data_IF_133111985245
#
_entry.id   IF_133111985245
#
_cell.length_a   1.000
_cell.length_b   1.000
_cell.length_c   1.000
_cell.angle_alpha   90.00
_cell.angle_beta   90.00
_cell.angle_gamma   90.00
#
_symmetry.space_group_name_H-M   'P 1'
#
loop_
_entity.id
_entity.type
_entity.pdbx_description
1 polymer ?
#
# COMPACT_ATOMS: atom_id res chain seq x y z
N UNK A 1 0.54 -19.38 -14.56
CA UNK A 1 1.96 -18.85 -15.06
C UNK A 1 2.71 -18.18 -13.25
N UNK A 2 4.40 -18.43 -13.85
CA UNK A 2 5.23 -17.95 -12.70
C UNK A 2 5.34 -16.80 -12.44
N UNK A 3 5.64 -16.37 -10.92
CA UNK A 3 6.03 -14.99 -10.78
C UNK A 3 4.71 -13.94 -10.61
N UNK A 4 3.77 -14.55 -10.88
CA UNK A 4 2.04 -14.10 -10.12
C UNK A 4 2.12 -13.35 -8.43
N UNK A 5 3.05 -13.90 -7.89
CA UNK A 5 2.92 -13.58 -6.24
C UNK A 5 1.66 -14.52 -5.68
N UNK A 6 1.77 -15.70 -6.00
CA UNK A 6 0.98 -16.75 -5.52
C UNK A 6 1.34 -17.03 -4.02
N UNK A 7 2.63 -17.09 -4.10
CA UNK A 7 3.83 -17.66 -2.46
C UNK A 7 3.21 -16.57 -1.79
N UNK A 8 3.63 -15.53 -2.77
CA UNK A 8 3.25 -13.80 -1.84
C UNK A 8 1.98 -13.81 -1.16
N UNK A 9 1.36 -14.16 -1.97
CA UNK A 9 -0.11 -14.12 -1.68
C UNK A 9 -0.70 -14.98 -0.13
N UNK A 10 -0.06 -16.15 -0.24
CA UNK A 10 -0.77 -17.16 0.38
C UNK A 10 -0.36 -16.88 1.84
N UNK A 11 1.01 -16.26 1.44
CA UNK A 11 2.07 -16.03 3.15
C UNK A 11 1.15 -14.87 3.36
N UNK A 12 0.44 -13.74 3.13
CA UNK A 12 0.12 -12.65 3.76
C UNK A 12 -1.46 -13.34 4.56
N UNK A 13 -2.11 -14.05 3.44
CA UNK A 13 -3.44 -14.99 4.33
C UNK A 13 -2.60 -15.65 5.38
N UNK A 14 -1.84 -16.89 5.73
CA UNK A 14 -1.20 -17.41 6.59
C UNK A 14 -0.50 -16.36 7.73
N UNK A 15 0.00 -15.52 7.45
CA UNK A 15 0.63 -14.23 8.32
C UNK A 15 -0.46 -13.56 9.15
N UNK A 16 -2.05 -13.79 8.51
CA UNK A 16 -2.87 -12.87 8.75
C UNK A 16 -3.44 -12.95 10.61
N UNK A 17 -3.44 -12.22 11.48
CA UNK A 17 -3.57 -12.33 12.70
C UNK A 17 -4.82 -12.84 13.01
N UNK A 18 -6.10 -12.97 12.40
CA UNK A 18 -7.02 -13.36 12.72
C UNK A 18 -7.47 -15.00 11.84
N UNK A 19 -6.48 -15.30 11.24
CA UNK A 19 -6.19 -16.84 10.43
C UNK A 19 -5.42 -17.74 11.50
N UNK A 20 -4.30 -16.58 12.02
CA UNK A 20 -3.35 -17.22 12.89
C UNK A 20 -4.09 -17.54 14.18
N UNK A 21 -4.97 -17.04 14.56
CA UNK A 21 -6.06 -16.92 15.86
C UNK A 21 -7.20 -18.27 15.34
N UNK A 22 -7.70 -18.19 14.76
CA UNK A 22 -8.60 -19.49 14.03
C UNK A 22 -8.17 -21.18 14.20
N UNK A 23 -6.84 -20.98 13.70
CA UNK A 23 -6.35 -22.50 13.49
C UNK A 23 -5.30 -22.99 14.77
N UNK A 24 -5.47 -23.87 15.31
CA UNK A 24 -4.63 -24.49 16.75
C UNK A 24 -2.79 -24.66 16.06
N UNK A 25 -3.58 -25.38 15.11
CA UNK A 25 -1.96 -26.03 14.14
C UNK A 25 -2.21 -25.43 12.79
N UNK A 26 -0.53 -25.19 12.23
CA UNK A 26 -0.33 -24.54 11.13
C UNK A 26 0.56 -25.02 10.16
N UNK A 27 0.83 -25.82 9.42
CA UNK A 27 1.96 -26.21 8.41
C UNK A 27 2.44 -25.05 7.40
N UNK A 28 3.40 -24.67 6.80
CA UNK A 28 3.90 -24.65 5.74
C UNK A 28 4.58 -25.49 5.07
N UNK A 29 4.51 -26.13 3.47
CA UNK A 29 5.18 -27.18 3.39
C UNK A 29 5.90 -26.58 1.52
N UNK A 30 6.89 -26.52 0.89
CA UNK A 30 7.10 -26.59 -0.04
C UNK A 30 7.27 -27.59 -1.10
N UNK A 31 6.35 -27.97 -2.03
CA UNK A 31 6.25 -29.53 -2.54
C UNK A 31 7.66 -29.48 -3.50
N UNK A 32 8.58 -29.71 -3.32
CA UNK A 32 9.60 -29.80 -4.39
C UNK A 32 9.16 -30.93 -5.51
N UNK A 33 10.11 -30.64 -6.80
CA UNK A 33 10.38 -31.47 -7.97
C UNK A 33 11.38 -31.82 -7.78
N UNK A 34 12.18 -33.09 -7.63
CA UNK A 34 10.86 -34.48 -7.85
C UNK A 34 9.74 -34.42 -6.49
N UNK A 35 8.93 -34.95 -6.91
CA UNK A 35 7.99 -35.16 -5.88
C UNK A 35 8.00 -36.45 -4.64
N UNK A 36 8.63 -36.15 -3.68
CA UNK A 36 8.68 -37.03 -2.07
C UNK A 36 8.03 -36.69 -1.17
N UNK A 37 7.14 -37.74 -1.34
CA UNK A 37 5.92 -37.76 0.15
C UNK A 37 6.47 -38.37 1.54
N UNK A 38 7.48 -38.72 1.73
CA UNK A 38 8.47 -38.84 2.21
C UNK A 38 9.28 -37.61 3.43
N UNK A 39 9.41 -37.10 2.01
CA UNK A 39 9.76 -35.61 2.98
C UNK A 39 8.82 -34.56 3.32
N UNK A 40 7.54 -34.57 2.35
CA UNK A 40 6.63 -33.50 2.66
C UNK A 40 6.27 -34.25 4.07
N UNK A 41 6.21 -35.49 4.04
CA UNK A 41 5.86 -35.70 6.00
C UNK A 41 6.01 -35.84 6.62
N UNK A 42 7.74 -35.81 6.82
CA UNK A 42 8.61 -35.21 7.66
C UNK A 42 8.23 -33.63 8.19
N UNK A 43 7.88 -32.74 7.09
CA UNK A 43 8.40 -31.48 7.18
C UNK A 43 6.87 -30.99 7.52
N UNK A 44 5.61 -31.70 7.35
CA UNK A 44 4.61 -31.55 8.12
C UNK A 44 4.49 -32.11 9.91
N UNK A 45 5.82 -33.12 9.81
CA UNK A 45 5.42 -33.28 11.16
C UNK A 45 6.51 -32.51 11.95
N UNK A 46 7.26 -31.77 11.72
CA UNK A 46 8.49 -31.07 12.44
C UNK A 46 7.53 -29.88 12.47
N UNK A 47 6.59 -29.34 12.08
CA UNK A 47 5.88 -28.33 11.85
C UNK A 47 5.00 -27.98 12.95
N UNK A 48 4.17 -29.50 13.29
CA UNK A 48 3.09 -29.10 13.98
C UNK A 48 3.28 -30.08 15.23
N UNK A 49 4.62 -30.53 15.58
CA UNK A 49 5.33 -31.40 16.46
C UNK A 49 5.52 -30.33 17.75
N UNK A 50 5.46 -30.08 19.23
CA UNK A 50 5.89 -29.20 19.81
C UNK A 50 6.73 -29.56 20.74
N UNK A 51 7.51 -30.93 20.39
CA UNK A 51 8.82 -30.95 21.82
C UNK A 51 9.86 -32.03 20.21
N UNK A 52 11.08 -31.80 20.22
CA UNK A 52 11.65 -32.34 18.87
C UNK A 52 12.13 -33.41 19.40
N UNK A 53 11.39 -34.73 19.13
CA UNK A 53 11.91 -35.75 19.61
C UNK A 53 13.43 -36.09 18.98
N UNK A 54 14.16 -36.60 19.57
CA UNK A 54 15.66 -36.75 18.73
C UNK A 54 15.79 -38.23 18.35
N UNK A 55 15.11 -38.47 18.18
CA UNK A 55 15.38 -39.54 16.91
C UNK A 55 14.56 -39.86 15.36
N UNK A 56 15.60 -39.82 14.49
CA UNK A 56 14.83 -40.66 13.38
C UNK A 56 15.69 -40.97 12.17
N UNK A 57 16.41 -42.02 12.94
CA UNK A 57 16.62 -43.01 11.78
C UNK A 57 14.99 -43.62 10.63
N UNK A 58 15.81 -44.28 9.76
CA UNK A 58 14.37 -44.45 8.40
C UNK A 58 12.78 -44.69 8.92
N UNK A 59 11.97 -43.59 9.07
CA UNK A 59 11.19 -43.34 9.92
C UNK A 59 9.98 -44.31 8.47
N UNK A 60 9.07 -45.33 8.67
CA UNK A 60 8.39 -45.85 7.73
C UNK A 60 6.96 -44.75 6.89
N UNK A 61 6.82 -44.23 6.33
CA UNK A 61 5.68 -43.29 5.82
C UNK A 61 4.53 -43.54 6.72
N UNK A 62 4.03 -44.35 7.22
CA UNK A 62 3.36 -44.93 7.69
C UNK A 62 3.06 -44.86 9.63
N UNK A 63 4.38 -44.56 9.77
CA UNK A 63 4.54 -44.16 10.97
C UNK A 63 4.40 -42.51 11.48
N UNK A 64 5.34 -42.14 10.20
CA UNK A 64 5.04 -40.27 9.93
C UNK A 64 3.51 -40.25 10.11
N UNK A 65 2.78 -40.70 9.27
CA UNK A 65 1.03 -40.32 9.07
C UNK A 65 0.60 -40.63 10.68
N UNK A 66 0.87 -41.59 11.28
CA UNK A 66 0.39 -41.55 12.73
C UNK A 66 0.54 -40.92 13.41
N UNK A 67 1.92 -40.37 13.47
CA UNK A 67 2.51 -39.16 14.14
C UNK A 67 1.81 -37.97 13.73
N UNK A 68 1.71 -37.33 12.99
CA UNK A 68 0.82 -36.48 12.36
C UNK A 68 -0.78 -36.45 12.84
N UNK A 69 -1.27 -37.39 12.89
CA UNK A 69 -2.61 -37.53 13.09
C UNK A 69 -3.01 -37.46 14.81
N UNK A 70 -1.94 -37.88 15.29
CA UNK A 70 -2.16 -37.56 16.97
C UNK A 70 -1.69 -36.28 17.12
N UNK A 71 -0.60 -35.31 16.49
CA UNK A 71 -0.75 -34.42 17.35
C UNK A 71 -1.89 -32.90 16.60
N UNK A 72 -2.50 -33.08 15.17
CA UNK A 72 -3.36 -32.90 14.52
C UNK A 72 -5.11 -33.25 15.37
N UNK A 73 -5.02 -34.02 15.77
CA UNK A 73 -6.17 -34.94 16.32
C UNK A 73 -7.25 -33.68 16.71
N UNK A 74 -8.33 -33.60 16.69
CA UNK A 74 -9.09 -32.40 17.32
C UNK A 74 -9.46 -31.20 17.19
N UNK A 75 -8.03 -31.00 16.66
CA UNK A 75 -7.48 -29.30 16.75
C UNK A 75 -7.70 -29.29 14.87
N UNK A 76 -8.31 -27.70 14.80
CA UNK A 76 -7.89 -27.33 13.78
C UNK A 76 -6.95 -26.99 12.92
N UNK A 77 -6.92 -27.66 11.75
CA UNK A 77 -5.71 -27.59 11.28
C UNK A 77 -5.39 -26.67 9.87
N UNK A 78 -4.51 -26.03 9.67
CA UNK A 78 -4.31 -25.35 8.56
C UNK A 78 -2.97 -26.13 7.49
N UNK A 79 -2.91 -26.72 6.33
CA UNK A 79 -1.95 -27.24 6.23
C UNK A 79 -2.19 -25.99 4.47
N UNK A 80 -0.72 -25.89 4.54
CA UNK A 80 0.10 -24.61 3.36
C UNK A 80 0.37 -25.58 2.20
N UNK A 81 0.07 -26.09 1.15
CA UNK A 81 1.05 -26.86 0.16
C UNK A 81 1.59 -25.55 -1.14
N UNK A 82 2.63 -24.81 -1.11
CA UNK A 82 3.59 -24.07 -1.66
C UNK A 82 4.13 -25.02 -2.95
N UNK A 83 3.78 -24.38 -3.77
CA UNK A 83 4.32 -24.47 -5.52
C UNK A 83 4.37 -26.32 -6.04
N UNK A 84 3.23 -26.59 -5.88
CA UNK A 84 2.61 -27.91 -6.30
C UNK A 84 2.64 -28.07 -7.88
N UNK A 85 3.41 -29.26 -8.12
CA UNK A 85 3.93 -29.36 -9.46
C UNK A 85 3.06 -30.43 -10.24
N UNK A 86 2.97 -31.42 -9.14
CA UNK A 86 2.68 -33.06 -10.22
C UNK A 86 0.67 -32.98 -9.80
N UNK A 87 0.71 -33.79 -11.32
CA UNK A 87 -0.91 -34.14 -11.74
C UNK A 87 -1.00 -35.82 -11.04
N UNK A 88 -0.54 -36.77 -10.62
CA UNK A 88 -0.30 -37.66 -10.56
C UNK A 88 -0.93 -37.77 -9.40
N UNK A 89 -2.37 -38.42 -9.22
CA UNK A 89 -2.86 -38.84 -7.88
C UNK A 89 -2.46 -39.78 -6.99
N UNK A 90 -1.80 -40.71 -7.74
CA UNK A 90 -1.40 -42.10 -7.15
C UNK A 90 -0.11 -42.01 -6.53
N UNK A 91 0.50 -40.61 -6.65
CA UNK A 91 1.26 -39.76 -5.66
C UNK A 91 1.10 -39.37 -4.43
N UNK A 92 0.26 -38.24 -4.88
CA UNK A 92 -0.62 -37.79 -3.75
C UNK A 92 -1.72 -39.16 -2.76
N UNK A 93 -2.09 -39.89 -3.01
CA UNK A 93 -3.26 -40.79 -2.68
C UNK A 93 -2.39 -41.87 -1.26
N UNK A 94 -0.77 -41.48 -1.44
CA UNK A 94 0.17 -42.16 -0.70
C UNK A 94 0.13 -41.14 0.97
N UNK A 95 -0.31 -39.62 0.56
CA UNK A 95 -0.10 -38.90 1.71
C UNK A 95 -1.40 -38.80 2.32
N UNK A 96 -2.40 -39.44 1.98
CA UNK A 96 -4.12 -39.80 2.89
C UNK A 96 -4.35 -38.49 3.03
N UNK A 97 -4.17 -37.29 2.44
CA UNK A 97 -4.96 -36.04 3.31
C UNK A 97 -5.90 -36.24 3.84
N UNK A 98 -7.31 -37.10 2.80
CA UNK A 98 -8.50 -37.12 3.22
C UNK A 98 -8.53 -38.00 4.78
N UNK A 99 -7.43 -38.86 4.99
CA UNK A 99 -7.59 -39.52 6.26
C UNK A 99 -7.26 -38.69 7.35
N UNK A 100 -6.08 -37.50 6.71
CA UNK A 100 -5.26 -36.97 8.25
C UNK A 100 -6.58 -35.74 8.46
N UNK A 101 -7.37 -35.24 7.27
CA UNK A 101 -8.42 -34.29 7.35
C UNK A 101 -9.66 -34.48 8.58
N UNK A 102 -10.01 -36.19 7.63
CA UNK A 102 -11.05 -36.74 9.12
C UNK A 102 -10.94 -36.82 10.60
N UNK A 103 -9.45 -36.27 10.43
CA UNK A 103 -9.24 -37.08 12.52
C UNK A 103 -8.77 -35.40 13.09
N UNK A 104 -9.08 -34.07 12.20
CA UNK A 104 -9.11 -33.13 12.67
C UNK A 104 -10.70 -32.52 13.00
N UNK A 105 -10.45 -31.42 13.44
CA UNK A 105 -11.64 -30.64 13.86
C UNK A 105 -12.42 -30.17 12.50
N UNK A 106 -13.33 -29.81 12.60
CA UNK A 106 -14.61 -29.04 11.83
C UNK A 106 -14.13 -27.75 11.26
N UNK A 107 -14.16 -27.38 10.32
CA UNK A 107 -13.63 -25.86 9.88
C UNK A 107 -12.01 -26.30 9.61
N UNK A 108 -11.37 -27.17 9.78
CA UNK A 108 -9.50 -27.53 8.99
C UNK A 108 -9.67 -27.20 7.37
N UNK A 109 -8.85 -26.77 6.76
CA UNK A 109 -8.20 -26.24 5.51
C UNK A 109 -6.84 -27.00 4.45
N UNK A 110 -7.04 -27.03 3.72
CA UNK A 110 -5.63 -27.03 2.53
C UNK A 110 -5.87 -26.28 1.88
N UNK A 111 -4.84 -25.36 1.95
CA UNK A 111 -4.20 -24.06 0.96
C UNK A 111 -2.82 -24.80 0.06
N UNK A 112 -3.36 -24.96 -1.42
CA UNK A 112 -2.54 -25.05 -2.62
C UNK A 112 -2.01 -23.79 -3.36
N UNK A 113 -0.94 -23.52 -3.80
CA UNK A 113 -0.66 -22.82 -4.89
C UNK A 113 0.07 -23.94 -5.50
N UNK A 114 -0.36 -23.53 -6.72
CA UNK A 114 -0.01 -24.03 -8.19
C UNK A 114 -0.06 -23.02 -8.85
N UNK A 115 0.84 -23.61 -10.33
CA UNK A 115 0.78 -22.99 -11.79
C UNK A 115 -0.03 -23.57 -12.99
N UNK A 116 -0.61 -24.74 -12.26
CA UNK A 116 -1.20 -25.44 -13.14
C UNK A 116 -2.79 -25.71 -12.79
N UNK A 117 -3.78 -25.97 -13.70
CA UNK A 117 -5.04 -25.71 -13.19
C UNK A 117 -5.32 -26.89 -12.93
N UNK A 118 -4.89 -28.56 -13.63
CA UNK A 118 -4.85 -29.91 -13.98
C UNK A 118 -4.60 -30.37 -12.22
N UNK A 119 -3.68 -29.35 -11.01
CA UNK A 119 -3.14 -29.73 -9.89
C UNK A 119 -4.13 -29.49 -9.22
N UNK A 120 -5.31 -28.55 -9.51
CA UNK A 120 -6.03 -28.16 -8.68
C UNK A 120 -7.46 -28.60 -8.74
N UNK A 121 -7.64 -29.70 -10.33
CA UNK A 121 -8.72 -30.69 -10.80
C UNK A 121 -8.50 -32.04 -9.91
N UNK A 122 -7.36 -32.34 -10.20
CA UNK A 122 -6.60 -33.53 -9.09
C UNK A 122 -6.86 -33.45 -7.65
N UNK A 123 -6.81 -32.57 -7.23
CA UNK A 123 -6.72 -31.86 -5.46
C UNK A 123 -8.80 -31.94 -5.30
N UNK A 124 -9.76 -31.85 -6.59
CA UNK A 124 -10.96 -31.81 -6.27
C UNK A 124 -11.38 -30.19 -5.93
N UNK A 125 -10.33 -29.36 -6.10
CA UNK A 125 -10.67 -27.79 -5.63
C UNK A 125 -11.16 -26.64 -6.67
N UNK A 126 -11.71 -27.31 -7.49
CA UNK A 126 -12.31 -26.20 -8.57
C UNK A 126 -13.25 -25.26 -8.73
N UNK A 127 -14.14 -25.55 -7.42
CA UNK A 127 -14.53 -24.80 -6.58
C UNK A 127 -14.32 -23.53 -6.22
N UNK A 128 -13.20 -23.79 -5.18
CA UNK A 128 -12.85 -22.50 -4.40
C UNK A 128 -11.30 -21.66 -5.11
N UNK A 129 -10.98 -22.27 -6.45
CA UNK A 129 -10.00 -21.80 -7.12
C UNK A 129 -10.16 -20.19 -7.11
N UNK A 130 -8.32 -19.67 -6.63
CA UNK A 130 -8.54 -17.93 -6.82
C UNK A 130 -7.52 -18.01 -7.73
N UNK A 131 -7.90 -17.37 -9.13
CA UNK A 131 -6.74 -17.12 -10.25
C UNK A 131 -6.22 -15.81 -10.11
N UNK A 132 -5.22 -15.50 -9.45
CA UNK A 132 -4.59 -14.57 -9.76
C UNK A 132 -4.35 -13.66 -10.72
N UNK A 133 -4.82 -12.86 -10.84
CA UNK A 133 -4.41 -12.04 -12.09
C UNK A 133 -3.45 -11.16 -12.36
N UNK A 134 -2.95 -10.07 -13.33
CA UNK A 134 -1.79 -9.32 -13.39
C UNK A 134 -2.18 -7.74 -12.89
N UNK A 135 -0.97 -7.30 -11.96
CA UNK A 135 -1.31 -6.01 -11.51
C UNK A 135 -1.89 -5.17 -12.58
N UNK A 136 -2.31 -4.15 -12.55
CA UNK A 136 -2.76 -3.01 -13.09
C UNK A 136 -1.71 -2.00 -13.56
N UNK A 137 -1.30 -1.78 -14.27
CA UNK A 137 -0.28 -0.49 -14.50
C UNK A 137 -0.01 -0.02 -14.17
N UNK A 138 -1.60 1.12 -13.12
CA UNK A 138 -0.78 1.93 -12.00
C UNK A 138 -0.26 1.28 -11.12
N UNK A 139 -0.73 0.41 -10.20
CA UNK A 139 0.08 -0.87 -9.35
C UNK A 139 1.59 -1.38 -9.63
N UNK A 140 1.57 -1.52 -11.32
CA UNK A 140 2.81 -1.71 -11.25
C UNK A 140 3.58 -0.94 -11.51
N UNK A 141 3.77 0.42 -11.64
CA UNK A 141 3.99 1.85 -12.20
C UNK A 141 4.66 1.69 -10.38
N UNK A 142 3.51 1.78 -9.48
CA UNK A 142 4.04 1.95 -8.02
C UNK A 142 4.83 1.10 -7.55
N UNK A 143 4.68 -0.05 -7.65
CA UNK A 143 5.74 -1.32 -7.43
C UNK A 143 7.12 -1.08 -7.87
N UNK A 144 6.81 -0.49 -9.00
CA UNK A 144 8.47 -0.37 -9.86
C UNK A 144 9.32 1.12 -9.12
N UNK A 145 8.44 1.86 -8.67
CA UNK A 145 8.95 3.15 -8.16
C UNK A 145 9.51 2.85 -6.68
N UNK A 146 8.40 1.97 -5.69
CA UNK A 146 8.67 2.30 -4.56
C UNK A 146 10.14 0.93 -4.34
N UNK A 147 10.49 0.33 -5.11
CA UNK A 147 11.52 -0.60 -5.32
C UNK A 147 12.91 0.35 -5.59
N UNK A 148 12.94 1.07 -7.39
CA UNK A 148 13.58 1.56 -8.27
C UNK A 148 14.35 2.70 -7.00
N UNK A 149 13.61 3.52 -6.79
CA UNK A 149 13.34 4.95 -5.92
C UNK A 149 13.59 4.35 -4.36
N UNK A 150 13.53 3.70 -3.49
CA UNK A 150 13.88 3.55 -2.36
C UNK A 150 14.83 4.10 -1.60
N UNK A 151 15.98 4.38 -2.24
CA UNK A 151 17.22 4.85 -1.63
C UNK A 151 17.10 6.34 -2.13
N UNK A 152 16.21 6.84 -2.79
CA UNK A 152 16.03 8.23 -2.99
C UNK A 152 15.50 9.07 -1.66
N UNK A 153 14.30 7.71 -1.12
CA UNK A 153 13.57 8.31 0.03
C UNK A 153 14.80 8.28 0.78
N UNK A 154 15.42 7.30 1.40
CA UNK A 154 16.48 7.41 2.33
C UNK A 154 17.53 8.87 2.26
N UNK A 155 17.78 8.86 0.94
CA UNK A 155 18.89 9.90 0.83
C UNK A 155 18.38 11.29 0.79
N UNK A 156 17.31 11.28 0.48
CA UNK A 156 16.29 12.70 0.69
C UNK A 156 15.93 12.73 2.56
N UNK A 157 15.91 12.32 2.90
CA UNK A 157 15.39 11.72 4.52
C UNK A 157 16.48 12.17 5.32
N UNK A 158 17.90 11.62 4.91
CA UNK A 158 19.14 12.12 5.61
C UNK A 158 19.62 13.51 5.05
N UNK A 159 19.08 14.56 4.07
CA UNK A 159 19.94 15.01 3.83
C UNK A 159 19.16 16.87 5.00
N UNK A 160 18.53 16.31 5.83
CA UNK A 160 17.68 17.14 6.64
C UNK A 160 18.00 18.28 6.46
N UNK A 161 17.61 19.29 6.13
CA UNK A 161 18.06 20.65 6.29
C UNK A 161 18.12 21.46 7.41
N UNK A 162 18.97 22.89 7.61
CA UNK A 162 19.13 23.33 8.81
C UNK A 162 18.27 24.08 9.33
N UNK A 163 17.11 23.76 10.41
CA UNK A 163 15.99 24.78 10.90
C UNK A 163 16.15 26.48 9.81
N UNK A 164 17.12 27.09 9.72
CA UNK A 164 17.04 28.42 9.32
C UNK A 164 17.26 28.70 7.40
N UNK A 165 16.86 27.26 6.94
CA UNK A 165 16.52 27.37 6.16
C UNK A 165 15.51 28.27 5.32
N UNK A 166 15.54 29.28 4.62
CA UNK A 166 14.51 30.28 3.86
C UNK A 166 14.03 30.02 2.63
N UNK A 167 14.90 29.22 1.78
CA UNK A 167 13.83 28.54 0.61
C UNK A 167 14.78 27.59 0.04
N UNK A 168 13.91 26.37 0.00
CA UNK A 168 14.21 24.99 -0.30
C UNK A 168 13.51 24.80 -2.28
N UNK A 169 14.47 24.69 -2.63
CA UNK A 169 14.50 24.13 -4.30
C UNK A 169 14.75 22.45 -4.32
N UNK A 170 13.77 21.56 -5.10
CA UNK A 170 13.57 20.09 -5.56
C UNK A 170 13.17 20.22 -6.62
N UNK A 171 14.61 19.38 -7.35
CA UNK A 171 14.13 19.18 -9.20
C UNK A 171 14.60 17.76 -9.07
N UNK A 172 13.76 17.28 -10.12
CA UNK A 172 13.67 15.73 -9.96
C UNK A 172 13.09 14.51 -8.90
N UNK A 173 12.70 15.16 -8.25
CA UNK A 173 12.26 14.16 -7.00
C UNK A 173 11.49 12.84 -7.68
N UNK A 174 12.22 11.83 -7.58
CA UNK A 174 11.59 10.65 -8.02
C UNK A 174 10.91 9.29 -6.84
N UNK A 175 11.44 9.86 -5.41
CA UNK A 175 10.90 9.51 -4.56
C UNK A 175 9.61 8.81 -4.31
N UNK A 176 8.87 7.67 -3.70
CA UNK A 176 8.06 7.11 -3.45
C UNK A 176 7.18 8.24 -2.44
N UNK A 177 7.70 8.39 -1.19
CA UNK A 177 7.41 8.83 -0.06
C UNK A 177 8.63 9.99 0.62
N UNK A 178 7.67 11.34 1.05
CA UNK A 178 8.42 12.62 1.70
C UNK A 178 9.13 12.39 2.16
N UNK A 179 10.06 13.07 2.85
CA UNK A 179 11.27 13.13 3.87
C UNK A 179 10.39 13.21 5.42
N UNK A 180 10.60 12.69 6.53
CA UNK A 180 10.11 12.77 7.78
C UNK A 180 10.15 14.15 8.08
N UNK A 181 11.31 14.59 7.53
CA UNK A 181 11.81 16.20 8.07
C UNK A 181 10.70 17.27 7.50
N UNK A 182 10.38 16.72 6.55
CA UNK A 182 9.04 17.63 5.72
C UNK A 182 7.23 17.27 6.22
N UNK A 183 6.93 16.35 7.15
CA UNK A 183 5.93 16.33 8.12
C UNK A 183 5.91 17.08 9.06
N UNK A 184 7.41 17.27 9.86
CA UNK A 184 7.53 17.38 11.15
C UNK A 184 7.13 18.57 11.67
N UNK A 185 7.28 19.87 10.22
CA UNK A 185 6.69 20.91 10.89
C UNK A 185 7.76 21.95 11.30
N UNK A 186 9.02 21.70 11.34
CA UNK A 186 10.43 22.40 12.46
C UNK A 186 11.19 23.35 11.36
N UNK A 187 10.82 23.21 10.35
CA UNK A 187 11.42 24.73 9.08
C UNK A 187 10.69 25.62 9.20
N UNK A 188 10.57 26.30 10.39
CA UNK A 188 9.81 27.42 10.43
C UNK A 188 10.19 28.64 10.14
N UNK A 189 10.98 28.86 9.22
CA UNK A 189 11.65 29.65 8.53
C UNK A 189 11.94 29.49 7.12
N UNK A 190 11.08 28.74 6.25
CA UNK A 190 11.00 28.30 5.51
C UNK A 190 9.72 29.41 4.42
N UNK A 191 10.70 30.10 3.70
CA UNK A 191 10.02 31.28 2.87
C UNK A 191 9.34 30.85 1.35
N UNK A 192 9.98 30.34 0.89
CA UNK A 192 9.93 29.75 -0.59
C UNK A 192 9.97 28.29 -0.56
N UNK A 193 9.27 27.40 -1.10
CA UNK A 193 9.47 26.44 -2.01
C UNK A 193 8.83 25.95 -3.29
N UNK A 194 9.98 25.34 -4.00
CA UNK A 194 10.17 24.86 -5.45
C UNK A 194 10.15 23.68 -5.47
N UNK A 195 8.77 23.16 -6.33
CA UNK A 195 9.14 21.64 -6.47
C UNK A 195 9.03 21.61 -8.85
N UNK A 196 9.98 20.99 -8.93
CA UNK A 196 10.39 20.83 -10.17
C UNK A 196 10.25 19.68 -10.61
N UNK A 197 10.12 19.22 -12.22
CA UNK A 197 10.06 17.68 -12.20
C UNK A 197 9.69 16.55 -11.61
N UNK A 198 8.90 16.33 -10.85
CA UNK A 198 8.61 15.06 -9.55
C UNK A 198 7.86 14.63 -10.30
N UNK A 199 7.92 12.88 -10.26
CA UNK A 199 7.37 11.67 -10.42
C UNK A 199 6.53 11.30 -9.33
N UNK A 200 6.63 12.22 -7.76
CA UNK A 200 5.29 11.32 -6.68
C UNK A 200 3.75 12.17 -7.20
N UNK A 201 2.96 10.99 -6.52
CA UNK A 201 1.73 11.18 -7.12
C UNK A 201 1.11 11.72 -5.60
N UNK A 202 1.74 11.77 -4.39
CA UNK A 202 1.18 12.63 -3.12
C UNK A 202 1.89 13.59 -3.53
N UNK A 203 1.80 15.02 -2.39
CA UNK A 203 2.50 16.22 -2.15
C UNK A 203 2.85 15.88 -0.24
N UNK A 204 3.93 16.60 0.15
CA UNK A 204 3.95 16.68 1.72
C UNK A 204 3.08 17.73 2.19
N UNK A 205 3.33 17.24 3.48
CA UNK A 205 1.92 18.48 4.20
C UNK A 205 2.43 20.32 4.04
N UNK A 206 2.58 20.85 3.23
CA UNK A 206 3.50 21.66 3.42
C UNK A 206 2.49 23.21 4.04
N UNK A 207 1.13 22.75 4.13
CA UNK A 207 0.35 23.77 4.83
C UNK A 207 0.65 23.64 6.05
N UNK A 208 1.15 23.15 6.90
CA UNK A 208 1.76 23.34 7.95
C UNK A 208 2.79 23.91 8.17
N UNK A 209 3.62 24.91 7.10
CA UNK A 209 4.98 25.97 7.55
C UNK A 209 4.52 26.93 7.54
N UNK A 210 4.64 27.72 8.75
CA UNK A 210 3.98 29.30 9.21
C UNK A 210 4.15 29.97 8.62
N UNK A 211 5.70 30.36 8.25
CA UNK A 211 6.21 30.94 7.14
C UNK A 211 6.13 30.83 5.38
N UNK A 212 5.47 29.99 5.10
CA UNK A 212 6.34 29.64 3.80
C UNK A 212 5.01 30.88 2.72
N UNK A 213 5.58 31.51 2.01
CA UNK A 213 4.93 32.53 1.10
C UNK A 213 4.90 32.46 0.13
N UNK A 214 5.89 31.69 -0.86
CA UNK A 214 5.86 31.56 -1.85
C UNK A 214 6.09 29.51 -1.91
N UNK A 215 5.19 29.25 -2.88
CA UNK A 215 5.10 27.83 -3.23
C UNK A 215 5.03 27.52 -4.78
N UNK A 216 6.16 27.02 -5.45
CA UNK A 216 5.75 26.87 -7.20
C UNK A 216 6.14 24.71 -7.21
N UNK A 217 4.58 24.55 -7.63
CA UNK A 217 5.16 23.03 -8.24
C UNK A 217 4.91 23.09 -9.69
N UNK A 218 6.21 23.15 -10.02
CA UNK A 218 6.19 22.67 -12.20
C UNK A 218 6.25 21.42 -12.35
N UNK A 219 5.48 21.27 -13.52
CA UNK A 219 5.86 19.70 -14.38
C UNK A 219 5.90 18.56 -13.25
N UNK A 220 5.10 18.22 -12.55
CA UNK A 220 4.71 16.58 -11.91
C UNK A 220 4.00 15.86 -12.89
N UNK A 221 4.67 14.88 -12.70
CA UNK A 221 4.15 14.14 -14.08
C UNK A 221 2.63 13.23 -13.65
N UNK A 222 2.48 12.54 -11.89
CA UNK A 222 1.41 11.97 -11.67
C UNK A 222 0.84 12.19 -10.58
N UNK A 223 0.48 13.44 -9.90
CA UNK A 223 -0.32 14.26 -9.06
C UNK A 223 -1.38 14.11 -9.82
N UNK A 224 -2.97 13.41 -9.31
CA UNK A 224 -4.02 13.51 -9.68
C UNK A 224 -4.65 14.48 -8.61
N UNK A 225 -4.31 14.68 -7.81
CA UNK A 225 -5.28 15.28 -6.49
C UNK A 225 -4.30 15.92 -5.35
N UNK A 226 -4.58 17.02 -5.30
CA UNK A 226 -4.34 18.18 -4.26
C UNK A 226 -5.66 18.08 -2.86
N UNK A 227 -5.63 17.06 -2.45
CA UNK A 227 -6.21 16.75 -1.09
C UNK A 227 -6.15 17.14 0.79
N UNK A 228 -6.61 16.81 1.52
CA UNK A 228 -6.38 17.57 2.53
C UNK A 228 -4.76 17.49 3.34
N UNK A 229 -4.41 16.28 3.21
CA UNK A 229 -2.88 16.06 3.31
C UNK A 229 -1.71 17.31 2.99
N UNK A 230 -2.08 17.78 1.95
CA UNK A 230 -1.38 18.66 1.51
C UNK A 230 -1.78 20.20 2.41
N UNK A 231 -2.96 19.96 3.09
CA UNK A 231 -3.30 21.46 4.11
C UNK A 231 -2.48 21.48 5.32
N UNK A 232 -2.19 19.91 5.77
CA UNK A 232 -1.84 19.34 7.31
C UNK A 232 -2.26 19.62 8.12
N UNK A 233 -3.95 20.10 7.82
CA UNK A 233 -4.79 20.34 8.58
C UNK A 233 -4.85 19.28 9.81
N UNK A 234 -5.37 19.60 10.70
CA UNK A 234 -5.70 18.65 12.29
C UNK A 234 -6.74 19.06 13.06
N UNK A 235 -6.96 18.54 14.11
CA UNK A 235 -8.45 18.95 14.59
C UNK A 235 -7.80 20.28 16.02
N UNK A 236 -6.87 20.57 16.34
CA UNK A 236 -6.03 21.78 15.94
C UNK A 236 -6.06 22.94 15.42
N UNK A 237 -6.01 22.87 14.52
CA UNK A 237 -5.39 23.32 13.26
C UNK A 237 -6.08 24.59 13.27
N UNK A 238 -5.89 25.78 13.47
CA UNK A 238 -6.66 27.00 13.36
C UNK A 238 -6.35 27.71 11.71
N UNK A 239 -5.88 27.27 11.11
CA UNK A 239 -4.93 28.08 10.01
C UNK A 239 -4.20 27.19 9.38
N UNK A 240 -4.55 26.93 7.81
CA UNK A 240 -3.34 26.09 6.81
C UNK A 240 -2.95 27.19 5.95
N UNK A 241 -1.59 27.32 5.83
CA UNK A 241 -0.82 28.10 4.82
C UNK A 241 -1.08 29.60 5.33
N UNK A 242 -1.18 30.21 6.68
CA UNK A 242 -1.07 31.27 7.09
C UNK A 242 -0.15 32.39 6.77
N UNK A 243 0.86 32.08 5.92
CA UNK A 243 2.00 33.13 4.94
C UNK A 243 1.93 33.29 3.89
N UNK A 244 0.96 32.21 2.73
CA UNK A 244 1.04 32.01 1.85
C UNK A 244 0.64 33.67 0.88
N UNK A 245 1.95 33.99 0.32
CA UNK A 245 1.08 34.77 -0.48
C UNK A 245 1.08 34.79 -1.99
N UNK A 246 2.36 33.45 -2.72
CA UNK A 246 1.89 32.93 -3.80
C UNK A 246 1.71 31.81 -4.26
N UNK A 247 1.01 31.18 -5.19
CA UNK A 247 1.18 29.83 -4.99
C UNK A 247 0.86 29.63 -6.71
N UNK A 248 1.83 28.91 -7.48
CA UNK A 248 2.02 28.32 -8.71
C UNK A 248 2.00 27.13 -8.77
N UNK A 249 1.05 26.75 -9.58
CA UNK A 249 0.96 25.60 -10.18
C UNK A 249 0.97 25.08 -11.65
N UNK A 250 2.42 24.71 -12.39
CA UNK A 250 2.51 24.47 -13.48
C UNK A 250 2.62 23.64 -14.32
N UNK A 251 2.04 22.89 -15.40
CA UNK A 251 2.29 21.83 -15.92
C UNK A 251 1.84 20.72 -14.98
N UNK A 252 0.92 20.65 -14.07
CA UNK A 252 0.15 19.29 -13.54
C UNK A 252 -0.18 18.38 -14.12
N UNK A 253 0.53 17.65 -15.06
CA UNK A 253 0.22 17.06 -16.43
C UNK A 253 -1.14 15.90 -15.84
N UNK A 254 -1.20 15.41 -14.67
CA UNK A 254 -2.62 14.16 -13.83
C UNK A 254 -3.70 14.80 -13.23
N UNK A 255 -2.97 16.46 -12.92
CA UNK A 255 -4.34 16.79 -11.75
C UNK A 255 -5.60 17.36 -12.23
N UNK A 256 -6.09 16.36 -11.57
CA UNK A 256 -8.02 16.07 -11.91
C UNK A 256 -8.16 17.34 -10.93
N UNK A 257 -8.34 16.90 -10.02
CA UNK A 257 -9.09 17.36 -8.57
C UNK A 257 -8.36 18.00 -7.39
N UNK A 258 -8.89 19.35 -7.29
CA UNK A 258 -8.54 19.95 -5.86
C UNK A 258 -9.90 20.12 -4.67
N UNK A 259 -9.40 19.90 -3.96
CA UNK A 259 -10.54 19.70 -2.66
C UNK A 259 -10.21 19.70 -1.31
N UNK A 260 -10.36 20.19 -0.49
CA UNK A 260 -10.47 20.27 1.15
C UNK A 260 -11.43 18.58 1.24
N UNK A 261 -10.66 17.54 1.35
CA UNK A 261 -11.22 16.28 1.63
C UNK A 261 -11.95 16.18 2.91
N UNK A 262 -13.30 16.84 2.41
CA UNK A 262 -14.42 16.35 4.06
C UNK A 262 -14.14 14.97 4.36
N UNK A 263 -13.32 14.10 5.56
CA UNK A 263 -13.55 13.02 6.14
C UNK A 263 -15.16 12.63 6.12
N UNK A 264 -15.45 11.84 5.84
CA UNK A 264 -16.72 11.26 5.27
C UNK A 264 -17.47 11.29 6.75
N UNK A 265 -18.43 11.83 6.35
CA UNK A 265 -19.93 12.61 7.23
C UNK A 265 -19.61 11.15 8.64
N UNK A 266 -19.12 12.21 9.83
CA UNK A 266 -20.16 11.46 11.37
C UNK A 266 -20.73 13.33 11.80
N UNK A 267 -22.29 12.53 11.64
CA UNK A 267 -23.06 12.53 12.82
C UNK A 267 -23.00 13.84 13.27
N UNK A 268 -24.08 14.83 12.54
CA UNK A 268 -25.11 15.25 14.00
C UNK A 268 -24.83 15.13 15.34
N UNK A 269 -24.05 16.26 16.21
CA UNK A 269 -24.04 17.03 17.02
C UNK A 269 -23.16 17.11 17.57
N UNK A 270 -23.27 18.51 17.86
CA UNK A 270 -21.85 19.40 19.29
C UNK A 270 -20.60 19.54 18.27
N UNK A 271 -20.41 19.92 17.39
CA UNK A 271 -19.04 21.45 18.41
C UNK A 271 -19.06 22.82 17.56
N UNK A 272 -19.01 23.64 17.78
CA UNK A 272 -18.37 24.90 17.49
C UNK A 272 -16.97 24.94 16.73
N UNK A 273 -17.15 24.44 15.32
CA UNK A 273 -16.14 24.33 14.72
C UNK A 273 -15.62 25.08 13.97
N UNK A 274 -14.61 25.84 14.54
CA UNK A 274 -13.72 26.59 14.21
C UNK A 274 -13.90 26.67 12.37
N UNK A 275 -14.24 27.70 11.59
CA UNK A 275 -13.91 27.75 10.33
C UNK A 275 -12.35 27.96 10.35
N UNK A 276 -11.99 26.45 9.62
CA UNK A 276 -10.39 26.85 9.52
C UNK A 276 -9.78 27.77 8.38
N UNK A 277 -9.15 29.15 8.74
CA UNK A 277 -8.69 29.60 7.63
C UNK A 277 -7.63 28.80 6.78
N UNK A 278 -8.20 28.32 5.27
CA UNK A 278 -6.97 28.36 4.10
C UNK A 278 -6.45 29.55 3.37
N UNK A 279 -5.12 29.59 3.24
CA UNK A 279 -4.58 30.60 2.34
C UNK A 279 -4.90 31.74 2.66
N UNK A 280 -5.23 32.63 4.17
CA UNK A 280 -5.56 33.69 4.23
C UNK A 280 -5.23 34.78 3.41
N UNK A 281 -3.66 34.82 2.73
CA UNK A 281 -2.53 35.83 2.36
C UNK A 281 -2.51 35.50 0.93
N UNK A 282 -3.05 34.88 0.58
CA UNK A 282 -3.09 34.72 -0.77
C UNK A 282 -3.43 35.48 -1.84
N UNK A 283 -2.28 36.42 -2.87
CA UNK A 283 -2.88 37.81 -3.39
C UNK A 283 -2.58 37.01 -4.51
N UNK A 284 -1.45 36.17 -4.92
CA UNK A 284 -1.38 35.73 -6.28
C UNK A 284 -1.18 34.41 -6.62
N UNK A 285 -2.63 33.70 -7.81
CA UNK A 285 -2.58 32.28 -7.65
C UNK A 285 -2.25 32.64 -9.94
N UNK A 286 -1.53 31.27 -9.71
CA UNK A 286 -0.70 30.68 -11.05
C UNK A 286 -1.15 29.74 -11.07
N UNK A 287 -2.10 28.95 -12.41
CA UNK A 287 -2.59 27.95 -12.92
C UNK A 287 -2.13 27.98 -14.91
N UNK A 288 -0.93 27.12 -14.79
CA UNK A 288 -0.51 26.97 -15.91
C UNK A 288 -0.79 25.92 -16.66
N UNK A 289 -0.89 25.06 -18.09
CA UNK A 289 -1.10 24.18 -18.45
C UNK A 289 -1.93 22.73 -17.71
N UNK A 290 -2.25 23.31 -16.66
CA UNK A 290 -2.99 22.12 -16.03
C UNK A 290 -4.03 21.82 -16.72
N UNK A 291 -4.10 20.93 -17.89
CA UNK A 291 -5.26 20.54 -18.90
C UNK A 291 -6.11 19.87 -18.22
N UNK A 292 -6.10 19.00 -17.35
CA UNK A 292 -6.98 18.03 -16.55
C UNK A 292 -7.69 18.52 -15.69
N UNK A 293 -7.35 19.71 -14.98
CA UNK A 293 -7.92 20.37 -13.82
C UNK A 293 -9.64 20.55 -14.02
N UNK A 294 -10.91 20.01 -13.16
CA UNK A 294 -11.95 19.78 -13.51
C UNK A 294 -13.12 21.03 -12.54
N UNK A 295 -12.30 21.50 -11.41
CA UNK A 295 -12.85 22.64 -10.62
C UNK A 295 -11.73 23.03 -9.69
N UNK A 296 -11.79 24.23 -9.69
CA UNK A 296 -11.48 24.94 -8.54
C UNK A 296 -12.25 24.78 -7.09
N UNK A 297 -11.29 24.84 -5.81
CA UNK A 297 -11.96 24.62 -4.65
C UNK A 297 -12.61 25.99 -4.40
N UNK A 298 -13.95 26.12 -3.86
CA UNK A 298 -14.82 26.76 -3.44
C UNK A 298 -14.16 28.08 -2.31
N UNK A 299 -13.07 27.42 -1.80
CA UNK A 299 -12.20 28.66 -0.76
C UNK A 299 -11.55 29.62 -1.30
N UNK A 300 -10.94 29.36 -2.56
CA UNK A 300 -10.72 30.51 -3.40
C UNK A 300 -11.09 30.98 -4.81
N UNK A 301 -12.46 30.92 -4.90
CA UNK A 301 -13.58 31.45 -4.98
C UNK A 301 -14.18 32.70 -4.16
N UNK A 302 -14.14 32.34 -2.93
CA UNK A 302 -14.44 32.97 -1.88
C UNK A 302 -13.69 33.95 -1.28
N UNK A 303 -12.49 34.26 -1.93
CA UNK A 303 -11.32 35.26 -2.02
C UNK A 303 -11.70 36.31 -2.77
N UNK A 304 -11.74 37.47 -2.11
CA UNK A 304 -12.38 38.39 -2.73
C UNK A 304 -11.03 39.08 -3.35
N UNK A 305 -9.92 39.00 -2.69
CA UNK A 305 -8.40 39.95 -3.36
C UNK A 305 -8.05 39.06 -4.84
N UNK A 306 -8.26 37.71 -4.58
CA UNK A 306 -8.02 36.43 -5.67
C UNK A 306 -8.54 36.79 -6.90
N UNK A 307 -9.67 37.95 -7.02
CA UNK A 307 -10.53 38.01 -8.43
C UNK A 307 -9.85 38.57 -9.65
N UNK A 308 -9.06 38.98 -9.10
CA UNK A 308 -8.01 40.34 -9.97
C UNK A 308 -6.94 39.66 -10.81
N UNK A 309 -6.28 38.32 -10.03
CA UNK A 309 -4.86 38.25 -10.10
C UNK A 309 -4.57 36.50 -10.59
N UNK A 310 -5.74 36.23 -10.84
CA UNK A 310 -6.05 34.70 -11.50
C UNK A 310 -5.66 34.43 -12.86
N UNK A 311 -4.21 33.93 -13.11
CA UNK A 311 -3.46 33.73 -14.84
C UNK A 311 -3.67 32.08 -14.32
N UNK A 312 -4.91 31.95 -15.56
CA UNK A 312 -5.22 30.61 -15.82
C UNK A 312 -4.75 30.82 -17.72
N UNK A 313 -3.48 30.18 -17.61
CA UNK A 313 -3.38 30.39 -19.19
C UNK A 313 -3.25 28.43 -19.48
N UNK A 314 -4.02 28.11 -20.57
CA UNK A 314 -3.84 26.61 -21.30
C UNK A 314 -4.37 25.55 -20.29
N UNK A 315 -5.63 26.10 -19.46
CA UNK A 315 -6.25 25.03 -18.56
C UNK A 315 -7.88 25.37 -19.50
N UNK A 316 -8.12 24.32 -19.70
CA UNK A 316 -9.31 23.83 -19.78
C UNK A 316 -10.39 24.84 -19.42
N UNK A 317 -10.50 24.98 -18.11
CA UNK A 317 -11.37 25.99 -17.47
C UNK A 317 -10.92 27.59 -17.88
N UNK A 318 -11.67 27.71 -18.79
CA UNK A 318 -12.43 29.31 -19.56
C UNK A 318 -12.94 29.01 -20.79
N UNK A 319 -14.12 29.46 -20.88
CA UNK A 319 -14.89 29.74 -21.90
C UNK A 319 -15.59 30.85 -21.17
N UNK A 320 -15.23 32.48 -21.16
CA UNK A 320 -16.38 33.53 -21.00
C UNK A 320 -17.58 32.94 -21.53
N UNK A 321 -19.41 32.41 -21.04
CA UNK A 321 -20.10 32.73 -21.40
C UNK A 321 -20.23 34.32 -21.45
#
# INVERSE_FOLDING_TARGET
MGGLGKTTFAQLIFEDAEVQAHFDKKAWVCVSDPFDVIKIAKEILELVEEEKTQDCSIVSLQKLLKSIQAHIKDKKFLLVLDDVWTEDPIKWDNLKLPILMQTCAEGSRILVTTRKQEVAQMMRATSDMIMLDKLSHSDSLELFNSVAFRAMDDVLDALQPHENLESFILYGYKGSTWPTWMTTSYLTRLTAFYLESSYSSVLPPLGKLPSLKVLKLWRIAHLEEIGGEFFGIEETSSSSFPSLETLALSQLYSFEKWELGRGEAQDSSNSQMKSISIMPRLSSLYIVKCRKLKQLPDFLLQNAPLQNLLNLSSCILWQPS
#
